data_IF_215385249194
#
_entry.id   IF_215385249194
#
_cell.length_a   1.000
_cell.length_b   1.000
_cell.length_c   1.000
_cell.angle_alpha   90.00
_cell.angle_beta   90.00
_cell.angle_gamma   90.00
#
_symmetry.space_group_name_H-M   'P 1'
#
loop_
_entity.id
_entity.type
_entity.pdbx_description
1 polymer ?
#
# COMPACT_ATOMS: atom_id res chain seq x y z
N UNK A 1 -11.00 7.61 5.53
CA UNK A 1 -10.64 7.92 4.04
C UNK A 1 -9.29 7.93 3.94
N UNK A 2 -9.02 7.86 2.60
CA UNK A 2 -7.79 8.13 1.93
C UNK A 2 -7.92 9.00 1.06
N UNK A 3 -7.29 10.19 1.18
CA UNK A 3 -7.15 10.80 -0.70
C UNK A 3 -6.51 11.27 -1.40
N UNK A 4 -6.09 11.19 -2.59
CA UNK A 4 -5.04 11.67 -3.57
C UNK A 4 -5.21 12.96 -4.10
N UNK A 5 -4.42 13.71 -3.97
CA UNK A 5 -4.59 14.95 -4.77
C UNK A 5 -3.56 15.50 -5.92
N UNK A 6 -3.86 15.53 -6.66
CA UNK A 6 -3.01 15.85 -8.66
C UNK A 6 -1.57 14.65 -8.18
N UNK A 7 -1.45 13.82 -8.20
CA UNK A 7 -0.72 13.27 -8.03
C UNK A 7 0.33 12.62 -8.75
N UNK A 8 1.57 13.19 -8.96
CA UNK A 8 2.87 13.07 -10.20
C UNK A 8 3.83 11.88 -9.60
N UNK A 9 3.84 11.00 -10.46
CA UNK A 9 4.74 9.82 -9.53
C UNK A 9 5.84 9.12 -11.02
N UNK A 10 6.77 9.16 -11.05
CA UNK A 10 7.95 8.12 -11.35
C UNK A 10 9.22 7.24 -10.64
N UNK A 11 9.18 5.93 -11.14
CA UNK A 11 10.62 5.60 -10.09
C UNK A 11 11.94 5.96 -10.67
N UNK A 12 11.89 6.13 -11.91
CA UNK A 12 13.05 6.59 -12.36
C UNK A 12 13.17 8.07 -13.22
N UNK A 13 14.02 9.14 -12.34
CA UNK A 13 13.90 10.88 -12.44
C UNK A 13 14.00 11.28 -13.60
N UNK A 14 14.96 10.14 -14.48
CA UNK A 14 15.36 10.55 -15.64
C UNK A 14 14.64 9.69 -16.64
N UNK A 15 13.13 9.22 -16.69
CA UNK A 15 12.40 8.76 -17.16
C UNK A 15 11.48 10.02 -17.91
N UNK A 16 11.53 9.83 -19.19
CA UNK A 16 10.62 11.50 -19.64
C UNK A 16 9.11 11.27 -19.56
N UNK A 17 8.17 10.03 -19.53
CA UNK A 17 7.20 9.90 -18.88
C UNK A 17 6.62 9.80 -17.42
N UNK A 18 6.04 10.06 -16.96
CA UNK A 18 5.46 9.63 -15.57
C UNK A 18 5.01 8.38 -15.73
N UNK A 19 4.83 7.61 -14.14
CA UNK A 19 4.35 6.18 -13.72
C UNK A 19 2.79 7.00 -13.66
N UNK A 20 2.73 7.98 -13.15
CA UNK A 20 1.29 8.48 -12.66
C UNK A 20 1.27 10.22 -12.75
N UNK A 21 0.56 10.64 -13.39
CA UNK A 21 0.26 11.67 -13.96
C UNK A 21 -0.99 12.81 -13.42
N UNK A 22 -1.26 13.80 -12.87
CA UNK A 22 -1.96 14.27 -11.89
C UNK A 22 -3.24 13.40 -11.16
N UNK A 23 -3.36 12.21 -10.90
CA UNK A 23 -3.90 11.40 -10.69
C UNK A 23 -4.57 11.84 -9.32
N UNK A 24 -6.41 12.37 -9.24
CA UNK A 24 -6.82 12.55 -7.87
C UNK A 24 -8.01 12.04 -7.66
N UNK A 25 -8.31 10.93 -6.48
CA UNK A 25 -9.54 10.03 -6.04
C UNK A 25 -9.75 9.93 -4.58
N UNK A 26 -10.63 10.07 -4.43
CA UNK A 26 -10.96 9.34 -2.63
C UNK A 26 -11.26 7.95 -2.70
N UNK A 27 -10.90 7.43 -1.46
CA UNK A 27 -11.24 6.32 -0.88
C UNK A 27 -11.92 6.37 0.17
N UNK A 28 -13.65 6.82 -0.03
CA UNK A 28 -14.52 6.47 1.52
C UNK A 28 -14.04 5.50 2.58
N UNK A 29 -14.19 6.00 3.72
CA UNK A 29 -14.01 4.81 4.65
C UNK A 29 -15.19 3.92 4.77
N UNK A 30 -14.83 2.68 4.98
CA UNK A 30 -15.70 1.34 5.56
C UNK A 30 -16.62 1.19 4.14
N UNK A 31 -15.76 1.67 2.50
CA UNK A 31 -16.61 1.09 1.18
C UNK A 31 -15.19 0.24 0.76
N UNK A 32 -15.60 -0.34 -0.52
CA UNK A 32 -15.07 -0.83 -1.05
C UNK A 32 -14.62 -0.38 -2.78
N UNK A 33 -13.57 -0.19 -2.57
CA UNK A 33 -13.38 0.30 -3.68
C UNK A 33 -12.20 -0.28 -5.17
N UNK A 34 -13.11 -0.33 -5.83
CA UNK A 34 -11.87 -0.89 -7.10
C UNK A 34 -11.30 0.00 -8.35
N UNK A 35 -10.06 -0.35 -7.83
CA UNK A 35 -9.49 -0.10 -9.24
C UNK A 35 -9.07 -0.57 -10.36
N UNK A 36 -9.40 -0.16 -11.59
CA UNK A 36 -8.88 -0.73 -12.44
C UNK A 36 -8.31 -0.65 -13.60
N UNK A 37 -7.70 -0.92 -14.47
CA UNK A 37 -6.86 -0.45 -15.73
C UNK A 37 -5.78 -1.62 -16.54
N UNK A 38 -5.73 -0.82 -17.98
CA UNK A 38 -4.70 -2.32 -18.39
C UNK A 38 -3.22 -2.65 -17.39
N UNK A 39 -2.70 -3.59 -17.62
CA UNK A 39 -1.61 -3.65 -17.10
C UNK A 39 -0.18 -2.67 -17.55
N UNK A 40 -0.04 -2.14 -16.28
CA UNK A 40 1.56 -0.71 -16.77
C UNK A 40 0.52 0.11 -16.31
N UNK A 41 -1.13 0.08 -16.31
CA UNK A 41 -1.53 1.42 -15.74
C UNK A 41 -1.17 2.39 -14.59
N UNK A 42 -0.02 1.62 -13.60
CA UNK A 42 0.46 1.97 -12.23
C UNK A 42 -0.82 1.57 -11.04
N UNK A 43 -1.54 0.41 -11.36
CA UNK A 43 -2.01 0.09 -9.81
C UNK A 43 -1.55 -0.35 -9.02
N UNK A 44 -0.31 -1.21 -9.44
CA UNK A 44 0.14 -1.52 -8.05
C UNK A 44 1.32 -0.42 -7.62
N UNK A 45 1.64 1.09 -8.08
CA UNK A 45 2.05 1.67 -7.92
C UNK A 45 1.49 2.51 -6.98
N UNK A 46 0.12 2.70 -7.17
CA UNK A 46 -0.95 3.76 -6.80
C UNK A 46 -0.85 3.28 -4.81
N UNK A 47 -0.92 1.52 -5.10
CA UNK A 47 -1.04 1.03 -3.67
C UNK A 47 0.28 0.78 -2.81
N UNK A 48 1.37 0.46 -3.71
CA UNK A 48 2.85 1.26 -3.10
C UNK A 48 2.69 2.25 -2.56
N UNK A 49 2.50 3.84 -3.20
CA UNK A 49 2.41 4.99 -3.00
C UNK A 49 1.39 5.34 -1.23
N UNK A 50 0.42 4.80 -1.31
CA UNK A 50 -0.79 4.59 -0.23
C UNK A 50 -0.15 3.98 1.18
N UNK A 51 1.09 2.97 0.75
CA UNK A 51 1.47 2.70 1.48
C UNK A 51 3.05 3.65 2.28
N UNK A 52 3.41 4.36 1.55
CA UNK A 52 4.29 5.38 1.99
C UNK A 52 5.49 4.32 1.49
N UNK A 53 5.40 3.61 0.21
CA UNK A 53 6.91 3.26 0.29
C UNK A 53 7.93 4.30 -0.66
N UNK A 54 6.84 5.07 -1.40
CA UNK A 54 7.67 6.31 -1.89
C UNK A 54 7.23 7.70 -1.80
N UNK A 55 7.86 8.46 -1.62
CA UNK A 55 7.08 10.46 -1.85
C UNK A 55 6.69 10.22 -3.09
N UNK A 56 5.48 10.95 -3.15
CA UNK A 56 5.05 11.78 -4.31
C UNK A 56 6.20 12.82 -4.84
N UNK A 57 5.92 12.97 -6.35
CA UNK A 57 6.45 13.76 -6.90
C UNK A 57 5.91 15.57 -6.93
N UNK A 58 4.62 15.58 -6.71
CA UNK A 58 3.62 16.76 -6.93
C UNK A 58 2.72 16.47 -5.85
N UNK A 59 1.41 17.05 -5.93
CA UNK A 59 0.13 16.50 -5.08
C UNK A 59 0.66 16.23 -3.23
N UNK A 60 -0.29 15.89 -2.96
CA UNK A 60 -0.79 15.08 -1.88
C UNK A 60 -1.21 14.03 -1.68
N UNK A 61 -0.99 12.86 -0.71
CA UNK A 61 -1.61 11.85 -0.43
C UNK A 61 -2.06 11.77 1.37
N UNK A 62 -3.95 12.11 1.70
CA UNK A 62 -4.09 12.00 2.98
C UNK A 62 -4.75 10.77 3.33
N UNK A 63 -4.10 10.56 4.55
CA UNK A 63 -5.14 9.33 5.72
C UNK A 63 -6.04 9.89 6.23
N UNK A 64 -6.88 9.65 7.00
CA UNK A 64 -7.70 10.40 7.54
C UNK A 64 -7.39 11.57 8.20
N UNK A 65 -7.58 13.01 6.67
CA UNK A 65 -7.43 14.03 6.76
C UNK A 65 -5.41 14.75 7.05
N UNK A 66 -4.53 13.96 7.31
CA UNK A 66 -3.88 14.38 7.35
C UNK A 66 -2.75 13.66 6.35
N UNK A 67 -1.84 14.64 5.71
CA UNK A 67 -0.91 14.09 5.27
C UNK A 67 0.01 12.70 5.22
N UNK A 68 0.08 11.87 4.55
CA UNK A 68 1.07 10.84 4.72
C UNK A 68 2.14 11.09 5.09
N UNK A 69 3.15 11.70 4.62
CA UNK A 69 4.46 12.08 4.68
C UNK A 69 4.44 12.83 6.68
N UNK A 70 3.50 13.07 7.52
CA UNK A 70 3.28 12.95 8.94
C UNK A 70 2.93 12.51 9.58
N UNK A 71 2.89 11.41 8.92
CA UNK A 71 2.74 9.78 9.88
C UNK A 71 4.19 8.79 9.96
N UNK A 72 4.13 8.25 11.36
CA UNK A 72 4.95 7.25 11.34
C UNK A 72 4.84 6.17 10.36
N UNK A 73 5.32 5.90 9.38
CA UNK A 73 5.34 5.35 8.50
C UNK A 73 5.29 3.45 8.68
N UNK A 74 6.14 3.16 9.81
CA UNK A 74 5.79 1.84 10.31
C UNK A 74 4.28 1.84 10.83
N UNK A 75 4.09 3.01 11.99
CA UNK A 75 2.82 2.53 12.60
C UNK A 75 1.93 2.65 11.52
N UNK A 76 2.03 3.42 10.74
CA UNK A 76 1.00 3.47 9.65
C UNK A 76 0.87 2.24 8.95
N UNK A 77 2.08 1.29 8.54
CA UNK A 77 1.33 -0.24 7.64
C UNK A 77 1.34 -0.81 8.74
N UNK A 78 1.48 -1.06 10.32
CA UNK A 78 0.93 -1.58 10.89
C UNK A 78 -0.77 -1.98 10.85
N UNK A 79 -1.59 -1.07 10.68
CA UNK A 79 -2.48 -0.72 10.13
C UNK A 79 -3.23 -0.81 8.47
N UNK A 80 -2.20 -1.61 7.82
CA UNK A 80 -2.35 -1.90 6.59
C UNK A 80 -2.36 -3.61 6.22
N UNK A 81 -3.32 -4.32 5.88
CA UNK A 81 -3.47 -5.38 5.65
C UNK A 81 -2.97 -5.11 3.63
N UNK A 82 -2.04 -6.14 3.41
CA UNK A 82 -1.85 -5.85 1.78
C UNK A 82 -1.24 -7.26 1.54
N UNK A 83 -1.88 -7.45 0.53
CA UNK A 83 -1.57 -8.81 -0.63
C UNK A 83 -0.85 -8.12 -1.72
N UNK A 84 0.64 -8.40 -1.62
CA UNK A 84 1.03 -8.02 -2.93
C UNK A 84 1.37 -9.37 -3.92
N UNK A 85 1.35 -8.77 -5.33
CA UNK A 85 0.92 -9.56 -6.69
C UNK A 85 2.23 -10.19 -6.96
N UNK A 86 3.26 -10.28 -6.04
CA UNK A 86 4.48 -11.32 -5.84
C UNK A 86 4.24 -11.89 -4.32
N UNK A 87 3.68 -13.03 -4.36
CA UNK A 87 4.05 -13.39 -2.86
C UNK A 87 5.42 -13.76 -2.62
N UNK A 88 5.79 -13.45 -1.15
CA UNK A 88 6.81 -14.07 -0.61
C UNK A 88 6.48 -15.17 0.45
N UNK A 89 7.28 -16.39 0.49
CA UNK A 89 7.24 -17.39 1.19
C UNK A 89 8.69 -17.91 1.93
N UNK A 90 8.52 -17.73 3.22
CA UNK A 90 9.51 -18.18 3.56
C UNK A 90 9.93 -19.28 3.75
N UNK A 91 11.78 -19.93 3.85
CA UNK A 91 11.78 -21.02 4.37
C UNK A 91 12.26 -21.19 5.23
N UNK A 92 10.67 -21.55 6.32
CA UNK A 92 9.85 -21.56 7.20
C UNK A 92 8.48 -22.04 7.32
N UNK A 93 8.40 -22.74 8.81
CA UNK A 93 7.18 -23.65 8.83
C UNK A 93 5.83 -22.84 8.11
N UNK A 94 5.06 -23.50 7.59
CA UNK A 94 3.28 -22.63 6.72
C UNK A 94 2.99 -22.20 8.57
N UNK A 95 3.09 -22.10 9.54
CA UNK A 95 2.67 -21.55 10.80
C UNK A 95 3.54 -20.13 10.75
N UNK A 96 4.70 -20.06 10.43
CA UNK A 96 5.41 -18.99 10.20
C UNK A 96 5.39 -17.99 9.03
N UNK A 97 4.71 -18.48 7.69
CA UNK A 97 4.40 -17.69 6.59
C UNK A 97 2.90 -17.45 6.89
N UNK A 98 2.36 -17.78 7.88
CA UNK A 98 0.66 -17.30 8.10
C UNK A 98 0.89 -16.34 9.29
N UNK A 99 1.60 -16.49 10.49
CA UNK A 99 1.71 -15.81 11.37
C UNK A 99 3.26 -14.87 11.45
N UNK A 100 3.40 -13.91 10.26
CA UNK A 100 4.56 -13.25 9.84
C UNK A 100 4.89 -11.57 10.72
N UNK A 101 5.37 -12.55 12.07
CA UNK A 101 5.61 -11.51 12.76
C UNK A 101 6.68 -12.15 13.99
N UNK A 102 7.55 -11.04 14.51
CA UNK A 102 8.58 -11.91 15.49
C UNK A 102 8.07 -12.50 16.89
N UNK A 103 6.62 -12.34 17.14
CA UNK A 103 5.91 -12.49 18.16
C UNK A 103 6.15 -14.52 18.36
N UNK A 104 5.19 -14.64 19.40
CA UNK A 104 5.23 -15.95 19.66
C UNK A 104 3.76 -15.87 19.01
N UNK A 105 3.54 -17.07 18.03
CA UNK A 105 2.56 -17.48 17.28
C UNK A 105 1.32 -18.15 18.47
N UNK A 106 0.42 -17.40 18.23
CA UNK A 106 -1.39 -17.73 18.75
C UNK A 106 -1.80 -18.34 18.52
N UNK A 107 -2.07 -20.23 18.62
CA UNK A 107 -2.38 -20.95 18.05
C UNK A 107 -3.69 -20.81 18.05
N UNK A 108 -4.47 -20.21 18.51
CA UNK A 108 -6.19 -19.88 18.02
C UNK A 108 -6.30 -19.07 16.84
N UNK A 109 -5.32 -17.83 16.86
CA UNK A 109 -5.80 -17.18 15.63
C UNK A 109 -5.79 -17.96 14.37
N UNK A 110 -4.25 -18.56 14.70
CA UNK A 110 -3.54 -19.65 13.32
C UNK A 110 -4.76 -20.40 12.69
N UNK A 111 -5.39 -21.09 13.53
CA UNK A 111 -6.30 -21.86 13.46
C UNK A 111 -7.89 -21.50 12.78
N UNK A 112 -7.95 -20.02 13.05
CA UNK A 112 -8.65 -19.64 12.35
C UNK A 112 -8.59 -18.61 10.95
N UNK A 113 -7.07 -18.45 10.54
CA UNK A 113 -6.44 -17.79 9.41
C UNK A 113 -6.12 -19.34 8.30
N UNK A 114 -6.26 -20.62 8.76
CA UNK A 114 -6.35 -21.77 7.93
C UNK A 114 -7.09 -22.55 7.29
#
# INVERSE_FOLDING_TARGET
SIAMDNIDFKYDPHALKNTLEGISFDIPEGKVTAIVGASGSGKTTLIKLMLGYYPVMSGSISIAGRNINEYNLKWWRRHCGVVMQDGVIFSESIARNIAVDDNEIDPERLREAA
#
